data_IF_720703329441
#
_entry.id   IF_720703329441
#
_cell.length_a   1.000
_cell.length_b   1.000
_cell.length_c   1.000
_cell.angle_alpha   90.00
_cell.angle_beta   90.00
_cell.angle_gamma   90.00
#
_symmetry.space_group_name_H-M   'P 1'
#
loop_
_entity.id
_entity.type
_entity.pdbx_description
1 polymer ?
#
# COMPACT_ATOMS: atom_id res chain seq x y z
N UNK A 1 -36.85 -38.27 4.81
CA UNK A 1 -36.22 -38.77 6.24
C UNK A 1 -35.88 -39.79 5.63
N UNK A 2 -34.17 -40.24 5.77
CA UNK A 2 -33.67 -41.59 5.85
C UNK A 2 -32.36 -41.00 6.50
N UNK A 3 -32.16 -41.80 7.60
CA UNK A 3 -30.74 -41.37 8.06
C UNK A 3 -29.46 -42.13 7.73
N UNK A 4 -28.41 -41.20 7.92
CA UNK A 4 -26.65 -42.47 8.08
C UNK A 4 -26.27 -42.49 7.08
N UNK A 5 -24.80 -42.77 7.06
CA UNK A 5 -23.72 -43.01 7.84
C UNK A 5 -22.43 -42.50 7.41
N UNK A 6 -21.82 -41.53 8.34
CA UNK A 6 -20.54 -40.89 8.57
C UNK A 6 -19.74 -42.30 7.61
N UNK A 7 -19.24 -42.17 7.16
CA UNK A 7 -18.14 -42.92 6.62
C UNK A 7 -16.44 -42.96 7.89
N UNK A 8 -16.09 -44.08 7.74
CA UNK A 8 -14.50 -43.90 8.87
C UNK A 8 -13.77 -45.07 8.05
N UNK A 9 -13.07 -44.51 8.67
CA UNK A 9 -11.13 -45.16 7.88
C UNK A 9 -10.55 -44.84 7.30
N UNK A 10 -8.93 -45.02 7.28
CA UNK A 10 -8.46 -45.28 7.81
C UNK A 10 -7.55 -45.08 8.54
N UNK A 11 -7.21 -45.21 9.98
CA UNK A 11 -5.59 -45.53 10.83
C UNK A 11 -4.41 -45.04 9.62
N UNK A 12 -3.67 -43.80 9.73
CA UNK A 12 -2.26 -44.26 9.68
C UNK A 12 -1.42 -44.45 10.99
N UNK A 13 -1.36 -44.68 11.58
CA UNK A 13 0.07 -45.54 12.19
C UNK A 13 1.32 -45.58 11.26
N UNK A 14 2.18 -44.53 11.56
CA UNK A 14 3.79 -44.43 11.23
C UNK A 14 4.35 -44.37 12.17
N UNK A 15 4.61 -44.46 13.35
CA UNK A 15 6.16 -44.23 14.17
C UNK A 15 7.44 -44.31 13.85
N UNK A 16 7.98 -43.06 13.34
CA UNK A 16 9.19 -43.24 13.49
C UNK A 16 9.96 -42.16 14.64
N UNK A 17 10.52 -43.33 15.28
CA UNK A 17 11.57 -42.89 16.41
C UNK A 17 12.89 -42.84 15.60
N UNK A 18 13.33 -41.35 16.03
CA UNK A 18 14.97 -41.31 15.34
C UNK A 18 15.35 -40.04 16.44
N UNK A 19 15.83 -40.00 17.69
CA UNK A 19 15.95 -38.92 19.12
C UNK A 19 17.64 -39.41 18.18
N UNK A 20 18.20 -37.95 18.09
CA UNK A 20 19.45 -37.41 18.05
C UNK A 20 19.32 -36.07 18.02
N UNK A 21 20.25 -35.30 18.63
CA UNK A 21 20.78 -34.37 19.74
C UNK A 21 21.15 -32.99 18.41
N UNK A 22 20.58 -32.10 18.42
CA UNK A 22 21.81 -30.74 18.04
C UNK A 22 21.14 -29.96 18.56
N UNK A 23 22.12 -29.21 19.62
CA UNK A 23 21.94 -28.52 20.70
C UNK A 23 22.64 -26.80 19.46
N UNK A 24 21.70 -26.11 18.93
CA UNK A 24 21.94 -25.11 17.96
C UNK A 24 21.03 -23.67 18.03
N UNK A 25 21.46 -22.85 18.94
CA UNK A 25 20.52 -21.77 18.84
C UNK A 25 20.92 -20.67 18.25
N UNK A 26 19.89 -21.08 17.23
CA UNK A 26 19.27 -19.67 16.23
C UNK A 26 18.29 -18.98 16.16
N UNK A 27 18.11 -18.59 17.34
CA UNK A 27 17.13 -17.40 17.63
C UNK A 27 17.03 -16.25 16.42
N UNK A 28 16.89 -16.29 15.36
CA UNK A 28 16.77 -15.01 14.28
C UNK A 28 15.99 -15.13 13.88
N UNK A 29 14.78 -13.60 14.52
CA UNK A 29 14.29 -12.95 14.02
C UNK A 29 12.45 -13.42 14.21
N UNK A 30 11.65 -13.40 15.32
CA UNK A 30 10.42 -12.72 15.61
C UNK A 30 11.11 -11.19 15.49
N UNK A 31 10.42 -10.71 13.93
CA UNK A 31 9.90 -9.29 14.33
C UNK A 31 8.55 -9.35 14.42
N UNK A 32 8.10 -9.25 15.12
CA UNK A 32 6.80 -9.21 16.13
C UNK A 32 6.30 -7.53 15.77
N UNK A 33 6.17 -6.94 14.41
CA UNK A 33 5.65 -5.89 14.41
C UNK A 33 4.68 -5.32 15.35
N UNK A 34 4.49 -4.96 16.42
CA UNK A 34 3.61 -4.20 17.63
C UNK A 34 2.70 -3.06 16.63
N UNK A 35 1.32 -3.68 16.55
CA UNK A 35 0.54 -2.49 16.06
C UNK A 35 0.00 -1.71 17.22
N UNK A 36 0.63 -0.63 17.56
CA UNK A 36 0.54 -0.05 19.00
C UNK A 36 1.46 1.14 19.16
N UNK A 37 1.56 2.37 18.26
CA UNK A 37 1.99 3.58 18.78
C UNK A 37 1.48 4.18 17.51
N UNK A 38 0.77 5.59 18.13
CA UNK A 38 0.13 6.64 17.56
C UNK A 38 1.58 7.67 17.35
N UNK A 39 1.76 6.40 15.73
CA UNK A 39 2.99 7.42 15.85
C UNK A 39 2.31 7.83 14.26
N UNK A 40 2.32 9.66 14.35
CA UNK A 40 1.97 9.86 12.95
C UNK A 40 2.84 9.21 11.65
N UNK A 41 2.64 9.10 10.58
CA UNK A 41 3.06 8.83 9.87
C UNK A 41 3.70 9.68 9.04
N UNK A 42 4.81 9.43 8.96
CA UNK A 42 6.16 10.08 8.10
C UNK A 42 6.55 10.20 6.53
N UNK A 43 5.16 11.34 6.03
CA UNK A 43 5.15 11.06 4.85
C UNK A 43 6.68 11.19 4.39
N UNK A 44 7.04 12.39 4.43
CA UNK A 44 7.98 13.10 3.30
C UNK A 44 9.30 11.99 3.28
N UNK A 45 9.67 11.20 4.68
CA UNK A 45 10.33 10.44 5.13
C UNK A 45 10.20 9.01 4.28
N UNK A 46 9.03 8.69 4.38
CA UNK A 46 8.43 7.50 3.35
C UNK A 46 8.52 7.70 1.75
N UNK A 47 8.03 8.76 1.79
CA UNK A 47 8.26 9.27 -0.07
C UNK A 47 10.00 9.05 -0.85
N UNK A 48 10.90 9.63 -0.17
CA UNK A 48 12.35 10.17 0.10
C UNK A 48 13.14 8.57 0.46
N UNK A 49 12.33 7.37 1.07
CA UNK A 49 13.36 6.40 1.29
C UNK A 49 14.14 5.49 0.38
N UNK A 50 15.30 5.14 0.14
CA UNK A 50 15.64 4.60 -0.73
C UNK A 50 15.33 3.23 -1.60
N UNK A 51 14.42 2.65 -0.54
CA UNK A 51 13.47 1.39 -0.68
C UNK A 51 12.35 1.52 -1.30
N UNK A 52 11.58 2.86 -1.39
CA UNK A 52 10.35 3.14 -1.47
C UNK A 52 10.02 3.23 -2.86
N UNK A 53 9.36 2.46 -3.62
CA UNK A 53 8.83 2.52 -5.17
C UNK A 53 7.19 2.70 -5.12
N UNK A 54 6.99 3.05 -6.55
CA UNK A 54 5.59 3.55 -6.63
C UNK A 54 4.60 2.45 -6.34
N UNK A 55 4.73 1.76 -6.83
CA UNK A 55 4.08 0.37 -6.40
C UNK A 55 3.52 0.24 -4.93
N UNK A 56 4.30 0.59 -4.13
CA UNK A 56 4.66 0.57 -2.71
C UNK A 56 3.79 1.79 -2.05
N UNK A 57 3.95 3.05 -2.58
CA UNK A 57 3.35 3.84 -2.28
C UNK A 57 1.32 4.02 -2.56
N UNK A 58 1.47 3.34 -3.93
CA UNK A 58 0.23 2.92 -4.22
C UNK A 58 -0.47 2.20 -2.87
N UNK A 59 0.16 1.13 -2.70
CA UNK A 59 -0.37 0.14 -2.24
C UNK A 59 -0.49 0.03 -0.26
N UNK A 60 0.12 1.09 -0.11
CA UNK A 60 0.39 1.19 1.29
C UNK A 60 -1.27 2.19 1.97
N UNK A 61 -1.49 0.94 2.99
CA UNK A 61 -2.66 1.83 3.61
C UNK A 61 -2.19 2.78 4.41
N UNK A 62 -1.08 3.15 5.21
CA UNK A 62 -1.03 4.06 6.22
C UNK A 62 -0.70 5.31 5.63
N UNK A 63 0.31 5.21 4.62
CA UNK A 63 0.50 6.18 3.95
C UNK A 63 -0.59 7.01 3.64
N UNK A 64 -1.87 6.07 2.69
CA UNK A 64 -3.14 6.58 1.77
C UNK A 64 -4.20 6.94 2.94
N UNK A 65 -4.27 6.70 4.22
CA UNK A 65 -4.65 7.17 5.07
C UNK A 65 -4.88 8.13 5.71
N UNK A 66 -3.12 8.83 5.85
CA UNK A 66 -2.60 9.47 6.63
C UNK A 66 -2.55 11.00 5.56
N UNK A 67 -2.68 10.95 4.42
CA UNK A 67 -2.65 11.30 3.28
C UNK A 67 -3.86 11.86 2.64
N UNK A 68 -5.07 10.91 3.19
CA UNK A 68 -6.24 11.18 2.09
C UNK A 68 -6.84 12.75 2.66
N UNK A 69 -7.18 13.69 1.62
CA UNK A 69 -8.41 14.04 1.41
C UNK A 69 -9.88 14.38 1.91
N UNK A 70 -10.72 15.49 2.55
CA UNK A 70 -12.33 14.76 2.43
C UNK A 70 -12.41 14.70 1.23
N UNK A 71 -13.53 13.86 1.10
CA UNK A 71 -14.37 13.68 -0.46
C UNK A 71 -14.65 15.05 -1.15
N UNK A 72 -15.27 15.61 -0.10
CA UNK A 72 -15.47 17.27 -0.88
C UNK A 72 -14.44 18.18 -1.39
N UNK A 73 -13.31 17.70 -0.56
CA UNK A 73 -12.12 18.53 -1.63
C UNK A 73 -11.70 18.02 -2.33
N UNK A 74 -12.00 16.32 -2.67
CA UNK A 74 -11.45 15.43 -3.56
C UNK A 74 -12.00 16.02 -4.91
N UNK A 75 -13.48 15.80 -4.79
CA UNK A 75 -14.54 16.32 -5.43
C UNK A 75 -13.80 17.57 -6.18
N UNK A 76 -13.98 18.76 -5.27
CA UNK A 76 -13.40 19.88 -5.83
C UNK A 76 -12.17 20.42 -6.83
N UNK A 77 -11.16 19.72 -6.43
CA UNK A 77 -9.69 18.92 -6.83
C UNK A 77 -9.83 18.50 -8.36
N UNK A 78 -10.98 17.32 -8.28
CA UNK A 78 -11.46 16.92 -9.83
C UNK A 78 -12.10 18.05 -10.57
N UNK A 79 -13.13 18.18 -9.80
CA UNK A 79 -14.52 19.16 -10.90
C UNK A 79 -13.40 20.41 -11.01
N UNK A 80 -12.47 21.18 -10.42
CA UNK A 80 -12.05 22.90 -11.06
C UNK A 80 -11.62 22.90 -12.03
N UNK A 81 -12.02 23.50 -12.75
CA UNK A 81 -11.33 24.51 -14.19
C UNK A 81 -9.97 24.47 -14.19
N UNK A 82 -9.74 24.94 -13.30
CA UNK A 82 -8.20 25.66 -12.69
C UNK A 82 -7.56 24.02 -11.78
N UNK A 83 -7.39 23.39 -11.57
CA UNK A 83 -6.45 22.32 -10.87
C UNK A 83 -5.40 22.37 -11.25
N UNK A 84 -5.32 22.41 -12.44
CA UNK A 84 -4.07 21.99 -13.44
C UNK A 84 -3.84 21.10 -13.65
N UNK A 85 -2.70 20.05 -14.03
CA UNK A 85 -2.29 18.95 -15.31
C UNK A 85 -2.48 17.63 -14.18
N UNK A 86 -3.30 16.67 -15.00
CA UNK A 86 -3.40 15.48 -14.88
C UNK A 86 -2.44 14.45 -15.33
N UNK A 87 -1.58 14.08 -14.67
CA UNK A 87 -0.42 13.46 -15.16
C UNK A 87 -0.62 11.56 -15.19
N UNK A 88 -0.91 10.92 -15.73
CA UNK A 88 -0.82 9.56 -15.83
C UNK A 88 0.01 8.55 -15.08
N UNK A 89 0.46 8.27 -13.81
CA UNK A 89 1.36 6.99 -13.31
C UNK A 89 1.40 5.55 -14.35
N UNK A 90 2.67 5.62 -14.26
CA UNK A 90 2.98 3.86 -14.59
C UNK A 90 2.17 3.00 -14.51
N UNK A 91 1.82 1.90 -14.65
CA UNK A 91 1.08 0.94 -14.44
C UNK A 91 1.69 0.12 -13.40
N UNK A 92 1.16 -0.11 -11.79
CA UNK A 92 1.69 -0.78 -11.12
C UNK A 92 1.13 -1.87 -10.87
N UNK A 93 0.03 -2.43 -11.58
CA UNK A 93 -0.37 -3.97 -11.40
C UNK A 93 -1.36 -3.66 -10.32
N UNK A 94 -1.20 -2.96 -9.42
CA UNK A 94 -2.67 -2.79 -8.17
C UNK A 94 -3.82 -1.75 -8.63
N UNK A 95 -3.84 -0.65 -9.09
CA UNK A 95 -4.91 -0.04 -9.49
C UNK A 95 -4.43 1.39 -10.28
N UNK A 96 -5.27 1.90 -10.77
CA UNK A 96 -5.17 2.99 -11.67
C UNK A 96 -4.48 4.24 -10.81
N UNK A 97 -4.02 4.95 -11.15
CA UNK A 97 -3.66 6.46 -10.38
C UNK A 97 -2.79 7.49 -11.20
N UNK A 98 -2.49 8.72 -10.15
CA UNK A 98 -2.54 9.63 -11.21
C UNK A 98 -1.66 11.00 -10.48
N UNK A 99 -0.97 11.59 -11.00
CA UNK A 99 -1.12 13.15 -10.18
C UNK A 99 -0.86 14.36 -10.71
N UNK A 100 -2.11 14.93 -9.85
CA UNK A 100 -2.68 16.36 -9.52
C UNK A 100 -1.71 17.45 -9.67
N UNK A 101 -0.96 17.97 -10.96
CA UNK A 101 0.22 19.12 -10.31
C UNK A 101 -0.89 20.38 -10.57
N UNK A 102 -1.53 20.98 -9.77
CA UNK A 102 -2.02 22.40 -9.09
C UNK A 102 -1.88 23.41 -10.15
N UNK A 103 -2.51 24.53 -10.54
CA UNK A 103 -2.16 25.69 -10.63
C UNK A 103 -1.44 26.39 -10.15
N UNK A 104 0.11 26.90 -9.99
CA UNK A 104 0.53 28.00 -8.92
C UNK A 104 1.12 27.62 -7.47
N UNK A 105 0.93 26.61 -7.53
CA UNK A 105 1.80 25.42 -5.86
C UNK A 105 2.83 24.36 -7.23
N UNK A 106 3.70 24.79 -8.07
CA UNK A 106 4.12 23.68 -8.49
C UNK A 106 5.40 22.58 -7.72
N UNK A 107 5.54 23.00 -6.57
CA UNK A 107 6.27 21.98 -5.56
C UNK A 107 5.78 21.31 -4.63
N UNK A 108 4.01 21.25 -5.07
CA UNK A 108 2.73 20.15 -4.75
C UNK A 108 2.33 19.61 -5.45
N UNK A 109 1.93 18.25 -5.19
CA UNK A 109 0.97 17.41 -5.87
C UNK A 109 -0.14 16.78 -5.27
N UNK A 110 -0.68 15.83 -5.94
CA UNK A 110 -1.81 15.21 -5.59
C UNK A 110 -1.76 13.66 -6.10
N UNK A 111 -1.55 12.90 -5.46
CA UNK A 111 -1.95 11.35 -5.74
C UNK A 111 -3.79 11.24 -6.08
N UNK A 112 -3.62 10.77 -7.18
CA UNK A 112 -5.47 10.60 -7.29
C UNK A 112 -5.22 9.18 -7.56
N UNK A 113 -5.96 8.06 -6.22
CA UNK A 113 -6.04 6.85 -6.88
C UNK A 113 -7.79 6.01 -7.16
N UNK A 114 -7.71 5.30 -7.57
CA UNK A 114 -8.44 4.30 -8.12
C UNK A 114 -9.16 3.72 -7.40
N UNK A 115 -10.42 4.01 -6.61
CA UNK A 115 -11.00 2.97 -5.85
C UNK A 115 -11.63 1.52 -6.56
N UNK A 116 -12.21 0.71 -5.86
CA UNK A 116 -13.13 -0.74 -5.96
C UNK A 116 -14.32 0.20 -6.11
N UNK A 117 -15.12 0.21 -7.24
CA UNK A 117 -16.59 0.84 -7.27
C UNK A 117 -16.34 1.85 -8.15
N UNK A 118 -15.05 2.01 -8.95
CA UNK A 118 -15.13 3.77 -9.89
C UNK A 118 -14.78 4.72 -9.37
N UNK A 119 -15.44 5.36 -7.91
CA UNK A 119 -14.40 6.49 -7.05
C UNK A 119 -13.09 6.62 -7.41
N UNK A 120 -12.80 7.34 -6.69
CA UNK A 120 -11.27 8.48 -7.05
C UNK A 120 -11.15 8.51 -5.41
N UNK A 121 -10.65 8.56 -4.89
CA UNK A 121 -9.08 9.16 -3.70
C UNK A 121 -8.51 10.02 -3.99
N UNK A 122 -8.27 11.10 -3.08
CA UNK A 122 -7.51 11.87 -3.36
C UNK A 122 -5.89 12.10 -2.13
N UNK A 123 -5.18 12.34 -2.28
CA UNK A 123 -4.15 12.28 -1.41
C UNK A 123 -3.07 13.04 -1.60
N UNK A 124 -2.88 14.09 -0.39
CA UNK A 124 -1.85 15.58 -0.74
C UNK A 124 -2.17 16.49 0.96
N UNK A 125 -1.53 17.67 0.18
CA UNK A 125 -0.42 17.92 -0.91
C UNK A 125 0.53 16.69 -0.53
N UNK A 126 1.24 16.34 -1.20
CA UNK A 126 2.98 15.72 -1.58
C UNK A 126 3.78 16.42 -2.13
N UNK A 127 5.13 15.94 -1.61
CA UNK A 127 6.43 16.50 -2.44
C UNK A 127 6.38 16.28 -3.77
N UNK A 128 6.34 17.36 -5.04
CA UNK A 128 6.34 16.91 -6.68
C UNK A 128 7.86 16.15 -6.66
N UNK A 129 8.69 17.04 -6.00
CA UNK A 129 10.31 15.97 -6.74
C UNK A 129 10.16 14.47 -6.26
N UNK A 130 9.58 14.65 -4.87
CA UNK A 130 10.03 12.70 -4.18
C UNK A 130 8.63 11.68 -5.02
N UNK A 131 7.21 12.48 -5.61
CA UNK A 131 6.81 11.95 -6.51
C UNK A 131 6.71 11.37 -7.92
N UNK A 132 7.53 12.72 -8.14
CA UNK A 132 8.09 13.05 -9.70
C UNK A 132 10.06 11.83 -9.81
N UNK A 133 10.63 11.57 -8.65
CA UNK A 133 11.63 11.03 -8.56
C UNK A 133 10.57 8.93 -8.23
N UNK A 134 9.48 8.96 -7.57
CA UNK A 134 9.54 7.76 -7.76
C UNK A 134 8.72 7.26 -9.37
N UNK A 135 7.94 8.03 -9.92
CA UNK A 135 7.10 7.35 -10.97
C UNK A 135 8.28 7.71 -12.36
N UNK A 136 9.29 8.12 -12.02
CA UNK A 136 10.81 8.22 -12.90
C UNK A 136 10.99 6.94 -13.40
N UNK A 137 11.65 6.56 -11.76
CA UNK A 137 11.99 5.21 -11.57
C UNK A 137 11.46 3.85 -11.74
N UNK A 138 9.73 3.99 -11.62
CA UNK A 138 9.07 3.31 -11.92
C UNK A 138 8.68 2.85 -13.92
N UNK A 139 9.11 4.04 -14.70
CA UNK A 139 9.09 4.13 -16.37
C UNK A 139 9.92 3.02 -16.37
N UNK A 140 11.36 2.97 -16.15
CA UNK A 140 12.56 2.58 -16.25
C UNK A 140 13.76 3.66 -17.04
#
# INVERSE_FOLDING_TARGET
MSHASIRYLPFVSLSTAATLAALGAATLMSGCAAPGSSRHFDVDAFLRGSDTALPEVIGNADFLKATRVSTTECATLLQSPTSGALEDLPPTGLRPAWLLHPAGTPDKVWLIVSETGGERSCHGPLPADAMKTLAERARG
#
